data_IF_777502972865
#
_entry.id   IF_777502972865
#
_cell.length_a   1.000
_cell.length_b   1.000
_cell.length_c   1.000
_cell.angle_alpha   90.00
_cell.angle_beta   90.00
_cell.angle_gamma   90.00
#
_symmetry.space_group_name_H-M   'P 1'
#
loop_
_entity.id
_entity.type
_entity.pdbx_description
1 polymer ?
#
# COMPACT_ATOMS: atom_id res chain seq x y z
N UNK A 1 12.38 -15.83 11.86
CA UNK A 1 11.67 -15.60 10.71
C UNK A 1 11.55 -14.80 9.90
N UNK A 2 11.98 -14.84 8.77
CA UNK A 2 11.73 -13.43 7.70
C UNK A 2 10.94 -12.69 7.41
N UNK A 3 10.53 -11.39 8.06
CA UNK A 3 9.79 -10.09 7.83
C UNK A 3 9.65 -8.82 6.59
N UNK A 4 8.62 -9.07 6.06
CA UNK A 4 8.39 -8.32 4.86
C UNK A 4 7.72 -6.71 4.75
N UNK A 5 8.49 -5.88 3.83
CA UNK A 5 7.86 -4.80 4.17
C UNK A 5 6.81 -5.02 2.54
N UNK A 6 5.56 -4.66 2.79
CA UNK A 6 4.77 -4.88 1.71
C UNK A 6 4.05 -3.02 1.55
N UNK A 7 4.53 -2.66 0.77
CA UNK A 7 3.85 -1.57 0.28
C UNK A 7 2.26 -1.26 -0.90
N UNK A 8 1.49 -0.72 -0.29
CA UNK A 8 0.18 -0.49 -1.33
C UNK A 8 0.73 0.79 -1.71
N UNK A 9 -0.50 0.84 -2.65
CA UNK A 9 -1.12 2.12 -3.64
C UNK A 9 -2.69 2.14 -3.78
N UNK A 10 -3.07 3.46 -3.42
CA UNK A 10 -4.10 3.43 -3.35
C UNK A 10 -4.48 4.56 -4.35
N UNK A 11 -5.76 4.14 -5.11
CA UNK A 11 -6.22 5.31 -5.96
C UNK A 11 -8.00 5.73 -5.25
N UNK A 12 -8.14 6.77 -5.34
CA UNK A 12 -9.47 7.24 -4.86
C UNK A 12 -10.08 8.13 -6.32
N UNK A 13 -11.44 7.59 -6.22
CA UNK A 13 -11.98 7.79 -6.91
C UNK A 13 -12.89 9.06 -6.61
N UNK A 14 -12.69 10.11 -7.27
CA UNK A 14 -13.32 11.63 -6.86
C UNK A 14 -14.78 11.92 -8.01
N UNK A 15 -15.07 11.39 -8.41
CA UNK A 15 -16.18 10.76 -9.47
C UNK A 15 -17.28 10.07 -8.64
N UNK A 16 -16.97 9.43 -7.99
CA UNK A 16 -17.55 8.71 -6.86
C UNK A 16 -18.50 9.11 -5.74
N UNK A 17 -17.44 10.69 -5.24
CA UNK A 17 -18.14 11.25 -4.28
C UNK A 17 -19.46 12.28 -4.84
N UNK A 18 -19.75 12.46 -5.95
CA UNK A 18 -21.05 13.23 -5.63
C UNK A 18 -21.40 12.95 -7.53
N UNK A 19 -21.25 11.59 -8.12
CA UNK A 19 -22.05 11.02 -8.96
C UNK A 19 -22.08 9.15 -8.80
N UNK A 20 -21.53 8.80 -10.34
CA UNK A 20 -21.72 7.61 -10.40
C UNK A 20 -20.33 6.94 -10.28
N UNK A 21 -18.95 7.27 -10.49
CA UNK A 21 -18.03 6.99 -10.59
C UNK A 21 -17.70 6.43 -11.66
N UNK A 22 -18.71 6.01 -12.56
CA UNK A 22 -18.54 5.13 -13.44
C UNK A 22 -17.67 5.33 -14.90
N UNK A 23 -16.99 4.81 -15.51
CA UNK A 23 -16.39 4.63 -16.82
C UNK A 23 -18.02 4.95 -17.97
N UNK A 24 -18.38 4.33 -17.76
CA UNK A 24 -19.52 4.40 -19.17
C UNK A 24 -20.63 5.89 -18.86
N UNK A 25 -20.63 6.64 -17.27
CA UNK A 25 -21.68 7.59 -17.69
C UNK A 25 -20.58 8.47 -17.68
N UNK A 26 -19.37 8.34 -18.18
CA UNK A 26 -18.02 9.50 -18.01
C UNK A 26 -17.47 10.19 -16.98
N UNK A 27 -18.30 9.53 -15.47
CA UNK A 27 -18.00 10.26 -13.96
C UNK A 27 -16.67 9.54 -13.60
N UNK A 28 -15.71 8.96 -14.23
CA UNK A 28 -14.41 7.95 -13.62
C UNK A 28 -13.74 9.37 -13.76
N UNK A 29 -12.87 9.67 -12.03
CA UNK A 29 -12.01 10.09 -11.97
C UNK A 29 -11.30 10.33 -10.49
N UNK A 30 -10.17 9.24 -11.44
CA UNK A 30 -8.96 8.66 -10.33
C UNK A 30 -8.01 9.54 -10.07
N UNK A 31 -7.38 9.45 -8.94
CA UNK A 31 -6.37 10.12 -8.43
C UNK A 31 -5.24 8.85 -7.68
N UNK A 32 -4.22 9.06 -7.92
CA UNK A 32 -2.87 8.41 -6.71
C UNK A 32 -3.38 9.02 -5.65
N UNK A 33 -3.14 8.31 -4.63
CA UNK A 33 -2.89 8.69 -2.71
C UNK A 33 -2.01 8.01 -2.36
N UNK A 34 -1.10 8.44 -1.25
CA UNK A 34 -0.29 7.44 -0.52
C UNK A 34 -0.41 6.08 -0.08
N UNK A 35 -0.53 5.02 0.02
CA UNK A 35 -0.51 4.33 0.60
C UNK A 35 -0.16 3.72 1.91
N UNK A 36 0.03 2.38 2.45
CA UNK A 36 0.41 2.26 3.31
C UNK A 36 1.62 0.93 3.51
N UNK A 37 2.98 1.55 4.00
CA UNK A 37 3.74 0.28 4.56
C UNK A 37 3.40 -0.35 5.50
N UNK A 38 3.17 -1.99 5.24
CA UNK A 38 2.62 -2.85 6.05
C UNK A 38 4.23 -3.90 6.52
N UNK A 39 4.17 -4.18 7.54
CA UNK A 39 5.52 -5.33 8.08
C UNK A 39 4.76 -6.05 8.62
N UNK A 40 5.13 -7.31 7.75
CA UNK A 40 4.59 -8.79 7.57
C UNK A 40 5.41 -9.65 8.73
N UNK A 41 5.31 -10.32 9.52
CA UNK A 41 6.02 -11.50 10.50
C UNK A 41 4.71 -12.49 10.23
N UNK A 42 5.56 -13.79 10.61
CA UNK A 42 4.77 -14.63 10.97
C UNK A 42 4.44 -15.85 9.24
N UNK A 43 4.99 -15.18 7.92
CA UNK A 43 4.25 -15.76 6.85
C UNK A 43 5.35 -16.93 6.30
N UNK A 44 5.54 -17.29 5.77
CA UNK A 44 6.14 -19.11 5.67
C UNK A 44 6.85 -18.10 3.88
N UNK A 45 6.25 -17.07 3.25
CA UNK A 45 6.73 -16.55 1.90
C UNK A 45 6.63 -15.23 1.94
N UNK A 46 7.32 -14.79 0.65
CA UNK A 46 6.99 -13.01 0.15
C UNK A 46 5.33 -13.19 -0.33
N UNK A 47 5.09 -14.33 -1.09
CA UNK A 47 3.70 -14.35 -1.99
C UNK A 47 2.70 -14.40 -0.24
N UNK A 48 2.84 -15.10 0.25
CA UNK A 48 1.97 -14.98 1.54
C UNK A 48 1.47 -13.98 2.55
N UNK A 49 2.83 -13.36 2.22
CA UNK A 49 2.53 -11.98 3.42
C UNK A 49 1.82 -10.79 2.31
N UNK A 50 2.00 -10.90 1.12
CA UNK A 50 1.72 -10.41 -0.14
C UNK A 50 -0.38 -10.65 0.08
N UNK A 51 -0.22 -11.74 -0.09
CA UNK A 51 -1.35 -12.20 0.03
C UNK A 51 -2.27 -11.78 1.16
N UNK A 52 -1.65 -11.82 2.76
CA UNK A 52 -2.12 -11.91 3.64
C UNK A 52 -3.01 -9.82 3.58
N UNK A 53 -1.77 -8.96 3.25
CA UNK A 53 -1.86 -7.63 2.86
C UNK A 53 -3.55 -7.53 1.95
N UNK A 54 -2.94 -8.09 0.60
CA UNK A 54 -4.48 -7.97 -0.19
C UNK A 54 -5.78 -8.28 0.69
N UNK A 55 -5.58 -9.16 1.37
CA UNK A 55 -6.79 -9.93 2.12
C UNK A 55 -7.33 -8.94 3.15
N UNK A 56 -6.56 -8.38 3.93
CA UNK A 56 -6.59 -8.40 5.47
C UNK A 56 -6.69 -5.91 5.00
N UNK A 57 -6.12 -5.76 4.38
CA UNK A 57 -5.94 -4.75 4.00
C UNK A 57 -6.80 -3.58 2.95
N UNK A 58 -6.60 -4.32 1.78
CA UNK A 58 -6.95 -3.81 0.63
C UNK A 58 -8.19 -3.95 0.20
N UNK A 59 -8.60 -2.61 -0.61
CA UNK A 59 -9.99 -2.57 -1.50
C UNK A 59 -10.24 -2.24 -2.70
N UNK A 60 -11.29 -2.87 -3.11
CA UNK A 60 -11.53 -2.92 -4.87
C UNK A 60 -12.95 -2.43 -5.16
N UNK A 61 -12.88 -1.14 -4.46
CA UNK A 61 -14.25 -0.28 -4.97
C UNK A 61 -14.29 0.33 -5.61
N UNK A 62 -15.53 1.24 -6.16
CA UNK A 62 -16.12 1.98 -7.39
C UNK A 62 -15.41 3.44 -7.09
N UNK A 63 -15.41 3.16 -5.74
CA UNK A 63 -14.97 5.01 -4.68
C UNK A 63 -13.06 4.61 -3.95
N UNK A 64 -12.95 3.41 -3.78
CA UNK A 64 -11.42 3.60 -3.37
C UNK A 64 -11.10 2.42 -4.20
N UNK A 65 -9.71 1.96 -4.34
CA UNK A 65 -9.33 1.09 -4.42
C UNK A 65 -7.52 1.30 -3.52
N UNK A 66 -7.02 0.13 -3.02
CA UNK A 66 -5.81 -0.20 -2.44
C UNK A 66 -5.64 -1.51 -2.74
N UNK A 67 -4.22 -1.61 -3.27
CA UNK A 67 -3.25 -2.54 -3.25
C UNK A 67 -1.79 -2.95 -3.14
N UNK A 68 -1.28 -4.15 -3.04
CA UNK A 68 0.13 -3.83 -2.85
C UNK A 68 0.43 -3.96 -4.07
N UNK A 69 1.68 -3.01 -4.44
CA UNK A 69 2.52 -2.36 -5.54
C UNK A 69 4.10 -2.67 -5.31
N UNK A 70 4.57 -3.20 -4.00
CA UNK A 70 6.34 -3.04 -4.20
C UNK A 70 6.35 -3.87 -2.78
N UNK A 71 7.46 -4.77 -2.98
CA UNK A 71 7.30 -5.87 -1.88
C UNK A 71 8.96 -6.79 -1.49
N UNK A 72 9.28 -6.17 -0.55
CA UNK A 72 10.58 -6.74 -0.02
C UNK A 72 10.64 -7.43 1.06
N UNK A 73 12.02 -7.61 1.65
CA UNK A 73 12.13 -8.09 2.69
C UNK A 73 12.57 -6.80 3.92
N UNK A 74 11.57 -7.07 5.24
CA UNK A 74 12.13 -5.53 5.70
C UNK A 74 13.48 -5.58 6.11
N UNK A 75 14.72 -6.54 6.27
CA UNK A 75 16.27 -6.02 6.10
C UNK A 75 16.45 -5.53 4.32
N UNK A 76 15.78 -5.66 3.41
CA UNK A 76 16.11 -4.64 2.47
C UNK A 76 15.50 -3.79 2.52
N UNK A 77 14.23 -3.07 2.67
CA UNK A 77 13.63 -2.23 2.95
C UNK A 77 14.26 -1.05 3.97
N UNK A 78 14.88 -1.59 5.20
CA UNK A 78 15.80 -0.72 6.21
C UNK A 78 16.86 -0.50 5.32
N UNK A 79 17.58 -1.25 4.45
CA UNK A 79 18.85 -1.33 3.42
C UNK A 79 18.51 -0.18 2.56
N UNK A 80 17.59 0.01 2.12
CA UNK A 80 17.21 1.19 1.01
C UNK A 80 16.99 2.47 1.92
N UNK A 81 16.32 2.64 2.56
CA UNK A 81 16.43 3.88 3.88
C UNK A 81 17.55 4.53 4.35
N UNK A 82 18.41 3.26 4.49
CA UNK A 82 19.84 3.95 4.63
C UNK A 82 20.48 5.33 3.89
N UNK A 83 19.84 5.64 2.76
CA UNK A 83 20.69 7.21 1.86
C UNK A 83 19.54 8.55 2.75
N UNK A 84 18.47 7.56 3.44
CA UNK A 84 17.50 8.89 3.75
C UNK A 84 18.35 9.80 4.96
N UNK A 85 17.80 10.74 5.18
CA UNK A 85 18.01 11.77 6.22
C UNK A 85 17.44 11.33 7.64
N UNK A 86 18.27 11.28 8.56
CA UNK A 86 17.41 10.72 10.09
C UNK A 86 16.31 10.72 10.14
N UNK A 87 15.33 11.79 10.04
CA UNK A 87 14.04 12.02 10.39
C UNK A 87 13.25 11.63 9.45
N UNK A 88 13.46 11.45 8.56
CA UNK A 88 13.10 11.07 7.18
C UNK A 88 12.19 9.26 7.16
N UNK A 89 13.91 8.51 7.80
CA UNK A 89 13.84 7.34 7.93
C UNK A 89 12.69 7.02 9.29
N UNK A 90 13.35 8.08 10.79
CA UNK A 90 12.09 7.89 11.51
C UNK A 90 10.90 7.67 11.06
N UNK A 91 10.40 8.65 10.21
CA UNK A 91 9.18 9.11 10.33
C UNK A 91 8.62 7.70 9.29
N UNK A 92 9.25 7.52 8.45
CA UNK A 92 8.46 5.93 7.51
C UNK A 92 8.78 4.52 8.42
N UNK A 93 9.67 4.59 9.44
CA UNK A 93 9.21 3.63 10.40
C UNK A 93 8.18 3.85 11.22
N UNK A 94 7.98 4.86 11.89
CA UNK A 94 6.89 5.52 12.73
C UNK A 94 5.30 5.48 11.84
N UNK A 95 5.34 5.19 10.63
CA UNK A 95 3.63 5.18 9.50
C UNK A 95 4.02 3.70 9.21
N UNK A 96 4.60 2.93 9.35
CA UNK A 96 4.53 1.73 8.87
C UNK A 96 3.65 1.24 9.85
N UNK A 97 2.90 -0.11 9.38
CA UNK A 97 2.09 -0.77 10.44
C UNK A 97 2.01 -2.22 10.39
#
# INVERSE_FOLDING_TARGET
MTNFAIHTQVLENYGAHSEDGKFASGNSYWKFKPGTCYIVSDCDSMQNAVAFVMAAFSENGIGWKEFPCHFQTEAEWLSDMMDDDEDYRTFQKECAR
#
